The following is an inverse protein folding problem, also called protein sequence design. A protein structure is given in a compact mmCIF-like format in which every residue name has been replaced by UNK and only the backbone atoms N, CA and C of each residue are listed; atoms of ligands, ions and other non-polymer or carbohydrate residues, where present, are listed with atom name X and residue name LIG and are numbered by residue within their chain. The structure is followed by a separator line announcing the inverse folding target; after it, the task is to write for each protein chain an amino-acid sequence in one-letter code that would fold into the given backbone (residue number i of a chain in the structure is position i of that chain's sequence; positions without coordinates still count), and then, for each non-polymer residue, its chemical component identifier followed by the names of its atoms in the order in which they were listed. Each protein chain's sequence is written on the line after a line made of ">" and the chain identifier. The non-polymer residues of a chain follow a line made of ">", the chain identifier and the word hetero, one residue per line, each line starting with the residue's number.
data_IF_991021854070
#
_entry.id   IF_991021854070
#
_cell.length_a   1.000
_cell.length_b   1.000
_cell.length_c   1.000
_cell.angle_alpha   90.00
_cell.angle_beta   90.00
_cell.angle_gamma   90.00
#
_symmetry.space_group_name_H-M   'P 1'
#
loop_
_entity.id
_entity.type
_entity.pdbx_description
1 polymer ?
#
# COMPACT_ATOMS: atom_id res chain seq x y z
N UNK A 1 -44.86 -35.51 -23.63
CA UNK A 1 -44.34 -33.62 -23.62
C UNK A 1 -42.75 -33.81 -23.30
N UNK A 2 -41.83 -34.09 -24.21
CA UNK A 2 -40.45 -34.24 -24.00
C UNK A 2 -40.57 -32.28 -24.19
N UNK A 3 -38.90 -32.39 -23.00
CA UNK A 3 -38.87 -30.83 -22.63
C UNK A 3 -38.28 -30.32 -23.54
N UNK A 4 -38.53 -29.17 -24.14
CA UNK A 4 -37.62 -28.38 -25.50
C UNK A 4 -36.27 -28.60 -24.59
N UNK A 5 -35.21 -28.75 -25.32
CA UNK A 5 -33.73 -28.49 -25.01
C UNK A 5 -33.57 -27.00 -25.14
N UNK A 6 -33.45 -26.24 -23.94
CA UNK A 6 -32.98 -24.78 -24.06
C UNK A 6 -31.99 -24.88 -24.77
N UNK A 7 -31.93 -23.61 -26.10
CA UNK A 7 -30.60 -22.89 -27.07
C UNK A 7 -29.79 -22.61 -25.75
N UNK A 8 -28.58 -23.29 -25.89
CA UNK A 8 -27.61 -22.79 -25.00
C UNK A 8 -27.46 -21.03 -25.30
N UNK A 9 -28.16 -20.23 -24.96
CA UNK A 9 -27.90 -18.70 -25.12
C UNK A 9 -26.67 -18.11 -24.61
N UNK A 10 -25.33 -17.51 -25.52
CA UNK A 10 -23.95 -17.07 -24.82
C UNK A 10 -22.99 -18.03 -25.67
N UNK A 11 -22.86 -17.84 -26.74
CA UNK A 11 -21.10 -17.93 -27.63
C UNK A 11 -20.34 -17.01 -26.75
N UNK A 12 -19.58 -18.00 -25.77
CA UNK A 12 -19.18 -17.22 -24.36
C UNK A 12 -17.57 -16.97 -25.74
N UNK A 13 -17.76 -15.32 -25.68
CA UNK A 13 -16.57 -14.62 -26.08
C UNK A 13 -15.10 -15.00 -25.98
N UNK A 14 -14.35 -15.67 -26.51
CA UNK A 14 -13.05 -16.25 -26.26
C UNK A 14 -11.88 -15.18 -25.90
N UNK A 15 -12.45 -13.74 -26.46
CA UNK A 15 -11.72 -12.34 -26.08
C UNK A 15 -11.75 -11.77 -24.05
N UNK A 16 -13.03 -12.22 -24.21
CA UNK A 16 -13.53 -12.10 -22.80
C UNK A 16 -13.15 -13.46 -22.09
N UNK A 17 -12.69 -14.54 -22.46
CA UNK A 17 -12.44 -15.75 -21.30
C UNK A 17 -10.85 -15.48 -20.69
N UNK A 18 -10.11 -14.95 -21.61
CA UNK A 18 -8.60 -14.03 -22.15
C UNK A 18 -8.23 -13.58 -21.26
N UNK A 19 -9.20 -12.58 -21.43
CA UNK A 19 -9.07 -11.30 -20.16
C UNK A 19 -9.44 -11.39 -18.96
N UNK A 20 -10.57 -12.02 -18.44
CA UNK A 20 -10.79 -12.79 -17.39
C UNK A 20 -9.70 -13.74 -16.72
N UNK A 21 -9.12 -14.51 -17.32
CA UNK A 21 -8.01 -15.10 -17.06
C UNK A 21 -6.44 -14.70 -16.89
N UNK A 22 -6.20 -13.75 -17.96
CA UNK A 22 -5.12 -12.24 -18.08
C UNK A 22 -5.32 -11.90 -16.37
N UNK A 23 -6.37 -11.51 -16.17
CA UNK A 23 -6.46 -10.40 -14.30
C UNK A 23 -6.51 -11.18 -13.56
N UNK A 24 -7.37 -12.86 -13.67
CA UNK A 24 -7.35 -13.41 -12.48
C UNK A 24 -6.14 -14.23 -12.00
N UNK A 25 -5.12 -14.48 -13.31
CA UNK A 25 -4.08 -15.41 -13.42
C UNK A 25 -4.69 -17.24 -12.88
N UNK A 26 -6.03 -17.34 -13.83
CA UNK A 26 -6.38 -18.47 -13.65
C UNK A 26 -6.75 -18.77 -15.01
N UNK A 27 -6.01 -19.92 -15.87
CA UNK A 27 -6.18 -19.83 -17.07
C UNK A 27 -7.36 -21.01 -17.56
N UNK A 28 -7.81 -21.74 -16.60
CA UNK A 28 -8.22 -22.67 -16.85
C UNK A 28 -9.76 -22.45 -16.57
N UNK A 29 -10.77 -23.26 -16.98
CA UNK A 29 -12.51 -22.71 -16.73
C UNK A 29 -12.41 -23.68 -15.49
N UNK A 30 -11.77 -24.24 -15.60
CA UNK A 30 -12.07 -25.18 -13.79
C UNK A 30 -11.53 -24.68 -12.50
N UNK A 31 -10.48 -23.99 -12.73
CA UNK A 31 -9.36 -23.35 -11.56
C UNK A 31 -10.42 -22.48 -11.65
N UNK A 32 -10.90 -21.44 -12.28
CA UNK A 32 -12.04 -20.44 -11.85
C UNK A 32 -13.20 -21.01 -10.99
N UNK A 33 -13.71 -22.17 -11.65
CA UNK A 33 -15.01 -22.61 -11.20
C UNK A 33 -14.85 -23.19 -9.70
N UNK A 34 -13.48 -23.74 -9.17
CA UNK A 34 -12.94 -24.44 -7.92
C UNK A 34 -12.97 -23.08 -7.25
N UNK A 35 -11.97 -21.96 -7.64
CA UNK A 35 -12.12 -20.98 -7.13
C UNK A 35 -13.75 -20.31 -6.13
N UNK A 36 -14.83 -19.81 -7.11
CA UNK A 36 -16.01 -20.08 -6.95
C UNK A 36 -16.66 -21.17 -6.18
N UNK A 37 -16.69 -22.11 -6.30
CA UNK A 37 -16.85 -23.06 -4.95
C UNK A 37 -16.67 -22.84 -3.59
N UNK A 38 -15.24 -22.39 -4.04
CA UNK A 38 -14.55 -22.41 -2.71
C UNK A 38 -14.94 -21.01 -1.45
N UNK A 39 -15.07 -19.99 -2.67
CA UNK A 39 -15.68 -18.84 -2.22
C UNK A 39 -17.37 -19.19 -1.35
N UNK A 40 -18.30 -19.87 -1.85
CA UNK A 40 -19.26 -20.08 -1.62
C UNK A 40 -19.56 -20.92 -0.09
N UNK A 41 -18.18 -21.73 0.25
CA UNK A 41 -17.74 -22.08 1.45
C UNK A 41 -17.55 -21.49 2.60
N UNK A 42 -17.17 -20.28 2.40
CA UNK A 42 -16.69 -19.54 3.22
C UNK A 42 -17.96 -18.94 3.91
N UNK A 43 -17.57 -18.22 4.90
CA UNK A 43 -18.91 -17.56 6.39
C UNK A 43 -18.75 -15.95 5.12
N UNK A 44 -20.14 -15.49 5.82
CA UNK A 44 -19.76 -14.24 5.30
C UNK A 44 -19.34 -13.27 5.54
N UNK A 45 -18.52 -13.16 6.55
CA UNK A 45 -17.20 -12.26 7.35
C UNK A 45 -16.23 -12.12 6.02
N UNK A 46 -16.14 -13.55 6.12
CA UNK A 46 -14.95 -14.04 5.30
C UNK A 46 -15.12 -13.33 3.53
N UNK A 47 -16.29 -13.85 3.04
CA UNK A 47 -16.60 -12.77 1.64
C UNK A 47 -16.47 -11.12 1.64
N UNK A 48 -16.98 -10.62 2.94
CA UNK A 48 -16.62 -9.05 2.90
C UNK A 48 -15.31 -8.74 2.62
N UNK A 49 -14.41 -9.50 3.36
CA UNK A 49 -13.33 -9.63 2.93
C UNK A 49 -12.54 -9.69 1.96
N UNK A 50 -12.81 -10.78 1.27
CA UNK A 50 -12.80 -10.83 -0.54
C UNK A 50 -13.09 -9.60 -1.14
N UNK A 51 -14.26 -9.06 -0.85
CA UNK A 51 -15.13 -8.02 -1.40
C UNK A 51 -14.16 -6.57 -1.28
N UNK A 52 -13.62 -6.69 -0.41
CA UNK A 52 -12.63 -5.23 0.15
C UNK A 52 -11.43 -5.22 -0.57
N UNK A 53 -11.06 -6.93 -0.62
CA UNK A 53 -9.98 -6.65 -1.43
C UNK A 53 -9.93 -6.37 -3.39
N UNK A 54 -11.17 -6.92 -3.46
CA UNK A 54 -11.42 -6.68 -4.60
C UNK A 54 -11.55 -4.97 -5.38
N UNK A 55 -12.23 -4.48 -4.20
CA UNK A 55 -12.43 -2.98 -4.42
C UNK A 55 -10.66 -2.87 -4.22
N UNK A 56 -10.18 -2.57 -3.59
CA UNK A 56 -8.61 -2.46 -3.83
C UNK A 56 -7.92 -2.66 -5.01
N UNK A 57 -8.43 -3.78 -5.55
CA UNK A 57 -7.93 -4.52 -7.05
C UNK A 57 -8.65 -2.96 -8.22
N UNK A 58 -10.34 -3.17 -7.81
CA UNK A 58 -10.71 -1.99 -8.84
C UNK A 58 -9.98 -0.64 -8.61
N UNK A 59 -10.04 -0.02 -7.18
CA UNK A 59 -9.55 1.58 -7.23
C UNK A 59 -8.32 1.53 -7.99
N UNK A 60 -7.16 0.86 -7.34
CA UNK A 60 -5.97 0.74 -8.63
C UNK A 60 -5.67 0.75 -9.61
N UNK A 61 -6.90 0.34 -10.13
CA UNK A 61 -7.50 0.31 -11.51
C UNK A 61 -8.12 1.87 -11.89
N UNK A 62 -8.36 2.49 -11.71
CA UNK A 62 -9.39 3.61 -12.04
C UNK A 62 -8.28 4.45 -11.44
N UNK A 63 -7.16 4.41 -10.35
CA UNK A 63 -6.04 5.51 -10.40
C UNK A 63 -4.85 5.54 -12.03
N UNK A 64 -5.41 4.16 -12.57
CA UNK A 64 -4.49 4.65 -13.62
C UNK A 64 -5.18 4.26 -14.96
N UNK A 65 -6.34 4.78 -14.71
CA UNK A 65 -7.12 5.70 -15.82
C UNK A 65 -8.42 4.61 -16.79
N UNK A 66 -8.01 3.49 -16.28
CA UNK A 66 -8.49 2.14 -17.15
C UNK A 66 -9.70 2.23 -16.72
N UNK A 67 -11.51 1.70 -17.79
CA UNK A 67 -11.95 1.85 -17.40
C UNK A 67 -13.27 0.30 -16.59
N UNK A 68 -13.43 0.25 -15.67
CA UNK A 68 -13.83 -1.04 -14.53
C UNK A 68 -15.03 -1.75 -15.71
N UNK A 69 -14.77 -2.56 -16.70
CA UNK A 69 -15.68 -3.52 -17.24
C UNK A 69 -16.51 -4.44 -16.52
N UNK A 70 -17.30 -5.32 -16.82
CA UNK A 70 -17.56 -6.12 -16.16
C UNK A 70 -16.59 -7.45 -15.94
N UNK A 71 -15.54 -7.46 -17.19
CA UNK A 71 -14.89 -8.88 -17.21
C UNK A 71 -13.84 -8.42 -16.29
N UNK A 72 -13.62 -7.63 -16.06
CA UNK A 72 -12.32 -6.86 -14.84
C UNK A 72 -12.93 -6.80 -13.92
N UNK A 73 -14.21 -6.63 -13.15
CA UNK A 73 -14.70 -6.59 -11.91
C UNK A 73 -15.15 -8.18 -12.13
N UNK A 74 -15.35 -8.82 -12.67
CA UNK A 74 -15.44 -10.31 -12.50
C UNK A 74 -13.58 -11.12 -12.13
N UNK A 75 -12.78 -10.84 -12.74
CA UNK A 75 -11.30 -11.26 -13.08
C UNK A 75 -11.18 -10.77 -11.78
N UNK A 76 -10.79 -9.99 -11.58
CA UNK A 76 -10.82 -9.02 -10.17
C UNK A 76 -11.18 -9.76 -8.71
N UNK A 77 -12.64 -10.32 -8.67
CA UNK A 77 -13.00 -10.93 -7.66
C UNK A 77 -12.44 -12.55 -7.98
N UNK A 78 -12.23 -13.13 -8.80
CA UNK A 78 -11.55 -14.13 -9.00
C UNK A 78 -10.09 -14.30 -8.55
N UNK A 79 -9.07 -13.13 -8.67
CA UNK A 79 -8.17 -12.54 -8.35
C UNK A 79 -8.33 -12.84 -6.85
N UNK A 80 -9.22 -12.11 -6.17
CA UNK A 80 -9.09 -11.45 -5.04
C UNK A 80 -9.78 -12.71 -3.63
N UNK A 81 -10.27 -13.74 -4.35
CA UNK A 81 -10.50 -15.37 -3.91
C UNK A 81 -8.87 -16.16 -3.77
N UNK A 82 -8.47 -15.95 -5.02
CA UNK A 82 -7.23 -16.53 -4.87
C UNK A 82 -6.33 -16.12 -3.79
N UNK A 83 -6.28 -14.67 -4.15
CA UNK A 83 -5.29 -14.08 -2.64
C UNK A 83 -5.39 -14.72 -1.16
N UNK A 84 -7.25 -14.64 -0.57
CA UNK A 84 -7.89 -15.07 0.24
C UNK A 84 -7.23 -16.52 0.64
N UNK A 85 -7.66 -17.30 -0.15
CA UNK A 85 -7.09 -19.00 -0.26
C UNK A 85 -5.57 -18.90 0.04
N UNK A 86 -4.68 -18.15 -0.75
CA UNK A 86 -3.24 -18.50 -0.47
C UNK A 86 -2.87 -17.99 0.79
N UNK A 87 -3.54 -16.88 1.81
CA UNK A 87 -3.77 -16.69 2.89
C UNK A 87 -3.98 -17.24 4.31
N UNK A 88 -5.15 -17.98 3.61
CA UNK A 88 -5.50 -18.73 4.43
C UNK A 88 -4.80 -20.03 4.55
N UNK A 89 -4.28 -20.47 3.39
CA UNK A 89 -3.45 -21.67 3.42
C UNK A 89 -1.98 -20.97 4.09
N UNK A 90 -1.80 -20.24 3.73
CA UNK A 90 -0.37 -19.68 4.75
C UNK A 90 -0.39 -19.58 5.91
N UNK A 91 -2.02 -19.34 6.28
CA UNK A 91 -1.85 -19.46 7.58
C UNK A 91 -2.61 -20.65 8.40
N UNK A 92 -2.78 -21.78 7.38
CA UNK A 92 -3.22 -23.15 8.03
C UNK A 92 -1.74 -23.85 7.94
N UNK A 93 -1.07 -23.34 6.95
CA UNK A 93 0.51 -24.06 6.82
C UNK A 93 1.47 -23.51 7.79
N UNK A 94 0.89 -22.59 9.18
CA UNK A 94 1.26 -22.18 10.19
C UNK A 94 1.84 -24.05 10.65
N UNK A 95 1.90 -25.13 10.03
CA UNK A 95 2.56 -26.06 10.13
C UNK A 95 4.06 -26.04 10.11
N UNK A 96 4.60 -26.64 11.15
CA UNK A 96 6.26 -25.38 11.48
C UNK A 96 7.08 -25.05 9.86
N UNK A 97 7.28 -23.86 10.10
CA UNK A 97 7.84 -22.98 9.19
C UNK A 97 9.39 -23.05 9.87
N UNK A 98 10.29 -23.72 9.34
CA UNK A 98 11.82 -23.94 9.49
C UNK A 98 11.89 -22.49 9.69
N UNK A 99 13.12 -22.47 11.02
CA UNK A 99 13.89 -21.37 11.43
C UNK A 99 13.90 -20.34 10.24
N UNK A 100 14.78 -20.94 9.20
CA UNK A 100 14.82 -20.43 8.33
C UNK A 100 14.44 -19.85 7.78
N UNK A 101 12.88 -20.36 6.99
CA UNK A 101 11.96 -19.57 6.40
C UNK A 101 11.30 -18.19 7.25
N UNK A 102 10.78 -18.63 8.00
CA UNK A 102 10.68 -18.01 9.18
C UNK A 102 11.72 -16.29 9.37
N UNK A 103 12.97 -16.39 9.41
CA UNK A 103 13.92 -15.52 9.49
C UNK A 103 13.66 -15.03 7.77
N UNK A 104 13.45 -15.45 6.74
CA UNK A 104 13.70 -15.02 5.82
C UNK A 104 12.19 -14.17 5.63
N UNK A 105 11.73 -14.57 5.92
CA UNK A 105 10.14 -13.52 6.05
C UNK A 105 10.50 -11.88 6.87
N UNK A 106 11.14 -12.37 7.97
CA UNK A 106 11.35 -11.94 8.91
C UNK A 106 12.14 -10.59 8.52
N UNK A 107 13.01 -10.88 7.57
CA UNK A 107 14.09 -9.72 6.64
C UNK A 107 13.35 -8.88 5.54
N UNK A 108 12.65 -9.87 5.37
CA UNK A 108 11.88 -8.88 4.16
C UNK A 108 10.79 -8.13 4.38
N UNK A 109 10.63 -8.57 5.44
CA UNK A 109 9.35 -6.83 6.40
C UNK A 109 10.19 -6.58 7.11
N UNK A 110 11.50 -7.14 7.72
CA UNK A 110 12.65 -5.63 8.16
C UNK A 110 12.87 -4.42 7.03
N UNK A 111 13.71 -4.70 5.79
CA UNK A 111 14.06 -4.31 4.88
C UNK A 111 12.33 -3.30 4.33
N UNK A 112 11.26 -3.84 4.15
CA UNK A 112 10.27 -2.91 4.01
C UNK A 112 9.73 -2.06 4.90
N UNK A 113 10.15 -2.70 6.21
CA UNK A 113 10.17 -1.27 7.55
C UNK A 113 10.84 -0.15 7.29
N UNK A 114 12.51 -0.72 7.11
CA UNK A 114 13.67 0.16 7.32
C UNK A 114 13.29 1.13 6.04
N UNK A 115 12.82 0.96 4.91
CA UNK A 115 12.65 1.54 3.47
C UNK A 115 11.37 2.30 3.38
N UNK A 116 10.14 2.24 4.40
CA UNK A 116 9.01 2.80 4.64
C UNK A 116 9.67 4.08 5.55
N UNK A 117 10.64 3.54 6.86
CA UNK A 117 10.95 4.42 7.73
C UNK A 117 12.48 5.42 7.16
N UNK A 118 12.52 5.31 6.20
CA UNK A 118 13.93 5.74 4.98
C UNK A 118 12.88 7.29 4.08
N UNK A 119 11.88 6.77 3.90
CA UNK A 119 10.90 7.27 2.93
C UNK A 119 10.31 8.99 3.83
N UNK A 120 9.51 7.92 4.62
CA UNK A 120 9.09 9.35 6.12
C UNK A 120 10.06 10.21 6.66
N UNK A 121 11.15 10.02 7.02
CA UNK A 121 12.75 10.61 7.38
C UNK A 121 13.20 11.26 6.15
N UNK A 122 13.01 11.05 5.11
CA UNK A 122 12.64 11.83 3.82
C UNK A 122 12.30 13.14 3.91
N UNK A 123 10.59 12.76 4.02
CA UNK A 123 9.25 13.32 3.99
C UNK A 123 9.42 14.60 4.91
N UNK A 124 9.36 14.25 6.10
CA UNK A 124 10.09 14.88 7.19
C UNK A 124 11.09 15.98 7.02
N UNK A 125 12.34 15.55 6.89
CA UNK A 125 13.41 16.40 6.38
C UNK A 125 12.52 17.73 5.56
N UNK A 126 12.34 17.56 4.34
CA UNK A 126 12.02 18.04 3.10
C UNK A 126 10.96 19.23 3.85
N UNK A 127 9.83 18.42 4.66
CA UNK A 127 8.91 19.89 5.15
C UNK A 127 9.40 20.63 6.10
N UNK A 128 10.88 20.70 6.81
CA UNK A 128 11.57 21.13 7.75
C UNK A 128 12.26 22.52 6.66
N UNK A 129 12.89 21.92 5.69
CA UNK A 129 13.63 22.96 4.89
C UNK A 129 12.60 23.79 4.32
N UNK A 130 11.89 22.79 3.40
CA UNK A 130 10.57 24.15 2.40
C UNK A 130 9.89 24.90 2.89
N UNK A 131 8.79 24.25 4.05
CA UNK A 131 7.68 24.52 4.57
C UNK A 131 7.84 25.48 5.96
N UNK A 132 8.89 25.07 6.93
CA UNK A 132 9.06 25.58 8.39
C UNK A 132 10.40 26.21 8.82
N UNK A 133 11.27 26.14 7.86
CA UNK A 133 12.43 26.49 7.81
C UNK A 133 12.72 28.54 8.50
N UNK A 134 12.09 29.24 7.52
CA UNK A 134 11.39 30.35 8.19
C UNK A 134 11.15 30.56 9.44
N UNK A 135 10.43 29.66 9.67
CA UNK A 135 9.34 29.65 11.18
C UNK A 135 10.44 29.11 12.03
N UNK A 136 11.20 28.26 11.56
CA UNK A 136 12.43 27.28 13.20
C UNK A 136 13.40 28.71 13.00
N UNK A 137 13.99 28.82 12.32
CA UNK A 137 14.92 30.29 12.46
C UNK A 137 14.37 31.13 13.19
N UNK A 138 12.70 32.04 12.95
CA UNK A 138 12.03 32.99 13.66
C UNK A 138 12.07 32.57 15.36
N UNK A 139 11.62 31.64 15.34
CA UNK A 139 11.20 30.99 17.06
C UNK A 139 12.69 31.19 17.34
N UNK A 140 13.66 30.05 16.85
CA UNK A 140 15.24 29.95 17.33
C UNK A 140 16.04 31.50 17.61
N UNK A 141 16.15 31.72 16.41
CA UNK A 141 17.35 33.19 16.38
C UNK A 141 16.58 34.42 17.14
N UNK A 142 14.88 34.52 16.79
CA UNK A 142 14.66 36.02 16.95
C UNK A 142 13.94 35.78 18.56
N UNK A 143 13.13 34.73 18.67
CA UNK A 143 12.40 34.50 20.19
C UNK A 143 13.62 33.88 20.98
N UNK A 144 14.41 33.20 20.52
CA UNK A 144 15.00 32.39 21.68
C UNK A 144 14.52 31.26 22.40
N UNK A 145 13.64 30.72 21.73
CA UNK A 145 13.14 29.51 22.25
C UNK A 145 13.84 28.00 22.05
N UNK A 146 13.91 27.70 23.35
CA UNK A 146 14.80 26.20 23.31
C UNK A 146 13.73 25.09 22.39
N UNK A 147 15.19 24.26 22.14
CA UNK A 147 14.67 23.16 21.18
C UNK A 147 13.39 22.70 21.13
N UNK A 148 12.92 22.14 22.50
CA UNK A 148 11.80 21.62 23.22
C UNK A 148 10.64 22.51 22.86
N UNK A 149 10.83 23.82 23.02
CA UNK A 149 9.41 24.82 22.84
C UNK A 149 9.13 24.90 21.37
N UNK A 150 10.35 24.57 20.35
CA UNK A 150 10.51 24.84 18.96
C UNK A 150 9.43 23.34 18.43
N UNK A 151 9.73 22.31 18.81
CA UNK A 151 9.05 21.25 18.67
C UNK A 151 7.98 21.04 19.36
N UNK A 152 7.47 22.04 20.49
CA UNK A 152 6.54 21.79 21.23
C UNK A 152 5.05 22.78 20.21
N UNK A 153 5.77 23.68 19.64
CA UNK A 153 5.43 24.95 18.80
C UNK A 153 4.76 24.36 17.52
N UNK A 154 5.69 24.16 16.80
CA UNK A 154 5.06 22.98 15.51
C UNK A 154 3.82 21.68 15.86
N UNK A 155 4.41 21.12 16.54
CA UNK A 155 2.83 20.11 16.90
C UNK A 155 1.82 20.72 17.67
N UNK A 156 1.72 21.55 18.48
CA UNK A 156 0.53 22.54 18.78
C UNK A 156 -0.15 23.60 17.79
N UNK A 157 0.97 23.97 17.32
CA UNK A 157 0.15 24.85 15.87
C UNK A 157 0.17 24.26 14.63
N UNK A 158 0.91 23.44 14.41
CA UNK A 158 0.93 23.00 12.91
C UNK A 158 0.97 21.27 12.63
N UNK A 159 0.50 20.72 13.91
CA UNK A 159 0.26 19.24 14.09
C UNK A 159 1.34 18.74 13.49
N UNK A 160 2.78 19.24 13.35
CA UNK A 160 4.01 18.52 12.79
C UNK A 160 4.72 17.99 14.39
N UNK A 161 4.48 16.47 14.18
CA UNK A 161 5.52 15.72 15.23
C UNK A 161 6.84 15.90 15.31
N UNK A 162 7.84 16.31 15.71
CA UNK A 162 9.03 16.47 15.56
C UNK A 162 9.85 16.45 17.10
N UNK A 163 10.86 15.55 16.79
CA UNK A 163 11.42 15.41 17.80
C UNK A 163 12.91 16.60 18.28
N UNK A 164 13.16 17.01 19.44
CA UNK A 164 14.30 17.64 19.91
C UNK A 164 15.28 17.65 18.95
N UNK A 165 16.16 16.24 19.34
CA UNK A 165 17.55 15.67 18.39
C UNK A 165 17.49 16.05 17.13
N UNK A 166 16.28 15.12 16.09
CA UNK A 166 16.24 15.37 15.02
C UNK A 166 15.71 16.48 14.10
N UNK A 167 14.98 17.53 15.35
CA UNK A 167 14.88 19.16 14.37
C UNK A 167 16.48 19.78 14.49
N UNK A 168 17.49 19.63 15.85
CA UNK A 168 18.55 20.32 16.03
C UNK A 168 19.56 19.66 14.75
N UNK A 169 19.36 18.25 14.62
CA UNK A 169 20.04 17.66 14.13
C UNK A 169 19.62 18.62 12.24
N UNK A 170 18.15 18.50 11.75
CA UNK A 170 18.24 18.79 10.49
C UNK A 170 18.32 20.18 10.41
N UNK A 171 18.15 21.36 11.68
CA UNK A 171 18.80 22.71 11.51
C UNK A 171 20.37 22.88 11.25
N UNK A 172 21.24 22.20 11.96
CA UNK A 172 22.48 22.63 11.95
C UNK A 172 22.84 22.17 10.38
N UNK A 173 22.58 20.79 9.71
CA UNK A 173 22.39 20.09 8.66
C UNK A 173 22.02 21.77 7.34
N UNK A 174 20.83 21.93 7.70
CA UNK A 174 20.51 23.36 6.53
C UNK A 174 21.16 24.70 6.67
N UNK A 175 21.33 24.50 7.89
CA UNK A 175 22.42 26.12 8.17
C UNK A 175 23.75 25.85 7.68
N UNK A 176 24.51 24.52 7.99
CA UNK A 176 25.56 24.22 7.62
C UNK A 176 25.85 24.20 5.64
N UNK A 177 24.87 23.54 5.54
CA UNK A 177 24.10 23.96 3.82
C UNK A 177 24.48 25.73 2.94
N UNK A 178 23.73 26.34 3.67
CA UNK A 178 23.06 27.88 3.39
C UNK A 178 25.12 28.06 3.57
N UNK A 179 25.85 28.01 4.42
CA UNK A 179 27.08 27.99 4.97
C UNK A 179 28.26 28.35 3.74
N UNK A 180 27.91 26.52 3.38
CA UNK A 180 28.71 26.22 2.19
C UNK A 180 27.89 27.09 0.67
N UNK A 181 26.51 27.40 0.72
CA UNK A 181 26.50 27.90 -1.09
C UNK A 181 26.51 29.48 -1.08
N UNK A 182 26.44 30.26 0.48
CA UNK A 182 27.27 31.78 0.46
C UNK A 182 28.78 31.61 -0.14
N UNK A 183 29.50 31.03 0.38
CA UNK A 183 30.62 30.88 -0.16
C UNK A 183 31.01 31.06 -1.61
N UNK A 184 30.22 29.55 -2.03
CA UNK A 184 30.45 29.61 -3.81
C UNK A 184 29.64 30.69 -4.68
N UNK A 185 29.11 31.77 -3.68
CA UNK A 185 29.09 32.92 -4.64
C UNK A 185 29.62 33.97 -4.54
N UNK A 186 31.09 34.18 -3.81
CA UNK A 186 31.78 34.78 -4.03
C UNK A 186 33.54 34.71 -4.08
#
# INVERSE_FOLDING_TARGET
>A
MRPKKRKEVGTENPANIKLIAEISELPSASERSAALRWYEQQSEASRIKIHEEQSKIIRNKHTSGGPVTPEFSYGSLLCAIKIARRNEESLSMKRSLSVAAANEIANQRAEGFKREKRLRGAEKATKIRVQFWGLICTLKEQKDFSWSEVASYLYRYHGFDVTKPYLQQQYNKIKGEEAADAELQK
#
